data_IF_576007473003
#
_entry.id   IF_576007473003
#
_cell.length_a   1.000
_cell.length_b   1.000
_cell.length_c   1.000
_cell.angle_alpha   90.00
_cell.angle_beta   90.00
_cell.angle_gamma   90.00
#
_symmetry.space_group_name_H-M   'P 1'
#
loop_
_entity.id
_entity.type
_entity.pdbx_description
1 polymer ?
#
# COMPACT_ATOMS: atom_id res chain seq x y z
N UNK A 1 -11.34 15.59 -10.39
CA UNK A 1 -11.21 14.45 -10.32
C UNK A 1 -11.32 13.93 -8.90
N UNK A 2 -12.12 13.38 -8.65
CA UNK A 2 -11.65 12.15 -7.51
C UNK A 2 -10.92 11.12 -7.75
N UNK A 3 -10.75 10.60 -6.54
CA UNK A 3 -9.61 9.33 -6.64
C UNK A 3 -10.69 8.20 -6.83
N UNK A 4 -11.63 7.82 -6.88
CA UNK A 4 -12.00 6.86 -7.64
C UNK A 4 -11.82 6.76 -8.75
N UNK A 5 -11.29 7.65 -9.73
CA UNK A 5 -11.79 8.24 -10.95
C UNK A 5 -10.07 7.82 -11.65
N UNK A 6 -9.31 7.99 -10.54
CA UNK A 6 -7.91 7.78 -11.13
C UNK A 6 -6.83 6.33 -10.37
N UNK A 7 -7.37 5.88 -8.79
CA UNK A 7 -6.83 4.72 -8.40
C UNK A 7 -7.04 3.44 -9.35
N UNK A 8 -6.06 2.66 -9.11
CA UNK A 8 -5.63 1.58 -9.75
C UNK A 8 -7.06 0.28 -8.83
N UNK A 9 -7.33 -0.18 -9.01
CA UNK A 9 -8.19 -1.46 -8.39
C UNK A 9 -7.22 -2.70 -8.20
N UNK A 10 -6.08 -2.57 -9.06
CA UNK A 10 -5.19 -3.88 -8.53
C UNK A 10 -4.56 -3.86 -7.33
N UNK A 11 -4.85 -4.43 -6.59
CA UNK A 11 -5.01 -4.42 -4.88
C UNK A 11 -4.33 -5.83 -4.50
N UNK A 12 -3.52 -6.00 -3.83
CA UNK A 12 -3.19 -7.44 -3.06
C UNK A 12 -3.26 -7.89 -1.54
N UNK A 13 -3.90 -8.50 -1.40
CA UNK A 13 -3.55 -8.49 0.44
C UNK A 13 -2.68 -9.76 0.93
N UNK A 14 -1.99 -9.57 1.86
CA UNK A 14 -1.39 -11.05 2.16
C UNK A 14 -1.66 -10.79 4.00
N UNK A 15 -1.61 -12.08 4.60
CA UNK A 15 -1.98 -12.69 5.89
C UNK A 15 -0.18 -11.97 6.66
N UNK A 16 -0.56 -11.26 7.86
CA UNK A 16 0.88 -10.62 8.57
C UNK A 16 1.62 -11.86 9.36
N UNK A 17 0.76 -13.52 9.11
CA UNK A 17 1.68 -14.12 10.09
C UNK A 17 2.92 -15.07 8.65
N UNK A 18 2.01 -14.52 7.36
CA UNK A 18 2.98 -14.85 6.73
C UNK A 18 4.62 -14.43 6.18
N UNK A 19 5.35 -15.35 5.97
CA UNK A 19 6.57 -14.82 5.70
C UNK A 19 7.28 -13.85 4.80
N UNK A 20 8.04 -12.97 5.15
CA UNK A 20 8.34 -11.54 4.25
C UNK A 20 8.76 -12.73 2.41
N UNK A 21 9.69 -13.48 2.61
CA UNK A 21 9.95 -14.44 1.81
C UNK A 21 8.43 -15.08 0.80
N UNK A 22 7.26 -15.52 1.48
CA UNK A 22 5.92 -15.50 0.89
C UNK A 22 5.38 -14.07 0.26
N UNK A 23 5.84 -12.92 1.05
CA UNK A 23 5.35 -11.76 0.76
C UNK A 23 6.29 -11.05 -0.63
N UNK A 24 7.75 -11.39 -1.17
CA UNK A 24 8.23 -11.02 -1.61
C UNK A 24 7.80 -12.00 -3.21
N UNK A 25 7.48 -13.11 -2.90
CA UNK A 25 7.08 -14.21 -3.67
C UNK A 25 5.69 -13.75 -4.44
N UNK A 26 4.70 -13.33 -4.00
CA UNK A 26 3.22 -12.76 -4.33
C UNK A 26 3.73 -10.91 -5.00
N UNK A 27 4.54 -10.21 -4.26
CA UNK A 27 4.47 -9.35 -5.27
C UNK A 27 5.40 -9.38 -6.18
N UNK A 28 6.35 -10.18 -6.52
CA UNK A 28 6.60 -10.71 -8.19
C UNK A 28 5.85 -11.61 -8.87
N UNK A 29 4.82 -12.30 -8.56
CA UNK A 29 3.59 -12.73 -9.02
C UNK A 29 2.79 -11.87 -10.03
N UNK A 30 2.25 -11.14 -8.84
CA UNK A 30 1.39 -10.13 -9.14
C UNK A 30 2.15 -8.61 -9.88
N UNK A 31 2.95 -8.92 -9.89
CA UNK A 31 3.71 -7.91 -9.98
C UNK A 31 2.45 -6.03 -9.18
N UNK A 32 3.79 -6.59 -8.52
CA UNK A 32 2.89 -5.34 -7.25
C UNK A 32 4.27 -4.91 -6.89
N UNK A 33 3.85 -3.50 -6.03
CA UNK A 33 5.25 -2.84 -4.75
C UNK A 33 4.76 -2.57 -3.63
N UNK A 34 3.71 -3.12 -3.42
CA UNK A 34 2.75 -3.35 -2.02
C UNK A 34 2.10 -4.73 -1.77
N UNK A 35 1.87 -4.79 -0.57
CA UNK A 35 0.43 -5.87 -0.38
C UNK A 35 0.39 -5.07 0.86
N UNK A 36 -1.75 -5.18 1.29
CA UNK A 36 -1.95 -4.69 2.21
C UNK A 36 -2.03 -5.61 2.80
N UNK A 37 -2.20 -5.65 3.94
CA UNK A 37 -1.69 -6.86 5.23
C UNK A 37 -3.18 -6.50 5.94
N UNK A 38 -3.89 -7.47 6.13
CA UNK A 38 -5.05 -7.98 6.27
C UNK A 38 -5.27 -7.81 8.22
N UNK A 39 -6.44 -7.25 8.63
CA UNK A 39 -6.41 -7.00 9.40
C UNK A 39 -6.70 -8.09 10.24
N UNK A 40 -7.07 -8.65 11.82
CA UNK A 40 -7.38 -9.57 12.64
C UNK A 40 -8.51 -9.97 12.67
N UNK A 41 -9.14 -8.56 12.88
CA UNK A 41 -10.24 -8.34 13.59
C UNK A 41 -11.16 -6.95 13.14
N UNK A 42 -12.52 -6.99 13.90
CA UNK A 42 -12.72 -5.51 13.48
C UNK A 42 -12.13 -4.51 14.29
N UNK A 43 -11.55 -4.86 15.56
CA UNK A 43 -10.50 -3.87 16.15
C UNK A 43 -9.06 -3.41 15.46
N UNK A 44 -8.56 -4.51 14.82
CA UNK A 44 -7.19 -4.68 14.56
C UNK A 44 -7.54 -3.49 13.05
N UNK A 45 -6.31 -2.73 12.81
CA UNK A 45 -6.38 -2.01 11.48
C UNK A 45 -5.28 -2.60 10.65
N UNK A 46 -5.72 -2.36 9.38
CA UNK A 46 -4.81 -2.72 7.93
C UNK A 46 -3.46 -2.02 8.26
N UNK A 47 -2.57 -2.91 7.62
CA UNK A 47 -0.86 -2.65 7.21
C UNK A 47 -0.97 -2.65 6.12
N UNK A 48 0.37 -1.83 5.44
CA UNK A 48 1.17 -2.31 4.45
C UNK A 48 2.63 -2.54 4.47
N UNK A 49 2.49 -3.18 3.49
CA UNK A 49 4.38 -4.01 3.42
C UNK A 49 4.84 -3.30 2.23
N UNK A 50 5.84 -2.79 1.66
CA UNK A 50 6.52 -2.37 0.42
C UNK A 50 7.41 -2.82 -0.14
N UNK A 51 8.09 -2.66 -0.92
CA UNK A 51 9.47 -3.16 -1.48
C UNK A 51 10.44 -2.01 -0.91
N UNK A 52 10.36 -0.90 -0.36
CA UNK A 52 11.38 -0.24 0.77
C UNK A 52 10.87 -0.99 1.96
N UNK A 53 10.05 -1.34 2.91
CA UNK A 53 9.76 -1.65 3.84
C UNK A 53 11.51 -3.26 3.82
N UNK A 54 10.98 -3.68 2.89
CA UNK A 54 11.50 -4.97 2.56
C UNK A 54 13.16 -4.82 2.67
N UNK A 55 13.63 -3.43 1.09
CA UNK A 55 14.93 -3.05 1.16
C UNK A 55 15.53 -2.96 2.64
N UNK A 56 15.05 -1.68 3.30
CA UNK A 56 15.49 -1.22 4.48
C UNK A 56 15.45 -2.18 6.22
N UNK A 57 14.78 -3.30 5.72
CA UNK A 57 14.35 -4.20 7.00
C UNK A 57 14.53 -5.46 7.01
N UNK A 58 14.82 -5.85 5.87
CA UNK A 58 15.64 -7.36 5.54
C UNK A 58 16.64 -7.34 4.88
N UNK A 59 16.96 -6.33 4.01
CA UNK A 59 18.38 -6.33 3.04
C UNK A 59 18.86 -5.78 3.82
N UNK A 60 18.75 -4.48 4.36
CA UNK A 60 19.71 -3.77 4.88
C UNK A 60 20.53 -4.11 6.09
N UNK A 61 19.77 -4.72 6.95
CA UNK A 61 19.76 -5.65 8.07
C UNK A 61 20.38 -7.17 8.37
N UNK A 62 20.76 -7.69 6.52
CA UNK A 62 20.67 -9.02 6.61
C UNK A 62 19.77 -10.56 7.38
N UNK A 63 18.69 -9.78 7.56
CA UNK A 63 17.71 -10.92 8.05
C UNK A 63 17.27 -11.61 7.23
N UNK A 64 17.25 -12.94 7.94
CA UNK A 64 16.63 -14.17 6.83
C UNK A 64 15.35 -13.98 6.25
N UNK A 65 14.41 -13.52 5.22
CA UNK A 65 13.16 -13.53 4.57
C UNK A 65 12.01 -14.69 5.09
N UNK A 66 12.90 -15.72 4.89
CA UNK A 66 12.34 -17.07 5.20
C UNK A 66 11.63 -17.31 7.02
N UNK A 67 12.57 -16.68 7.78
CA UNK A 67 12.09 -16.71 9.10
C UNK A 67 11.19 -15.39 10.01
N UNK A 68 11.65 -14.40 9.27
CA UNK A 68 10.93 -12.55 9.04
C UNK A 68 9.44 -13.06 9.12
N UNK A 69 8.42 -12.67 9.64
CA UNK A 69 7.12 -12.06 9.29
C UNK A 69 6.90 -10.61 8.64
N UNK A 70 6.14 -11.05 8.18
CA UNK A 70 5.22 -9.51 7.31
C UNK A 70 4.97 -8.93 8.63
N UNK A 71 4.31 -9.06 9.78
CA UNK A 71 3.79 -8.35 10.84
C UNK A 71 4.83 -7.53 11.09
N UNK A 72 6.07 -8.26 11.14
CA UNK A 72 7.54 -7.38 11.74
C UNK A 72 8.06 -6.29 10.94
N UNK A 73 7.63 -6.38 9.85
CA UNK A 73 7.90 -5.22 8.86
C UNK A 73 7.28 -4.28 8.02
N UNK A 74 5.81 -4.69 8.81
CA UNK A 74 4.76 -3.70 8.08
C UNK A 74 4.58 -2.37 8.94
N UNK A 75 3.83 -1.44 8.28
CA UNK A 75 3.66 -0.33 8.56
C UNK A 75 2.09 -0.15 9.17
N UNK A 76 1.92 0.62 9.83
CA UNK A 76 0.80 -0.09 10.83
C UNK A 76 0.21 1.03 12.21
N UNK A 77 -1.09 1.87 11.72
CA UNK A 77 -2.21 1.78 11.07
C UNK A 77 -1.75 2.56 9.71
N UNK A 78 -2.36 2.07 8.32
CA UNK A 78 -2.04 2.87 7.58
C UNK A 78 -2.51 3.85 7.05
N UNK A 79 -2.27 4.62 6.29
CA UNK A 79 -2.96 6.08 6.15
C UNK A 79 -3.51 6.05 4.93
N UNK A 80 -4.90 6.32 4.35
CA UNK A 80 -5.81 6.13 3.23
C UNK A 80 -6.63 7.24 2.76
N UNK A 81 -6.42 7.25 1.43
CA UNK A 81 -7.85 8.01 0.80
C UNK A 81 -9.20 7.63 0.87
N UNK A 82 -10.24 8.21 0.87
CA UNK A 82 -11.92 8.30 0.28
C UNK A 82 -11.23 7.85 -0.93
N UNK A 83 -12.74 7.44 -1.53
CA UNK A 83 -12.72 7.10 -3.02
C UNK A 83 -13.68 8.48 -3.33
N UNK A 84 -14.47 9.25 -2.70
CA UNK A 84 -14.40 10.78 -2.96
C UNK A 84 -13.66 11.59 -2.91
N UNK A 85 -12.55 11.54 -2.55
CA UNK A 85 -11.97 12.43 -2.46
C UNK A 85 -11.40 13.32 -3.28
N UNK A 86 -10.95 14.56 -3.46
CA UNK A 86 -10.71 15.13 -5.07
C UNK A 86 -9.38 14.91 -4.86
N UNK A 87 -8.80 14.48 -5.92
CA UNK A 87 -7.60 14.71 -6.30
C UNK A 87 -6.25 15.80 -5.61
N UNK A 88 -6.67 16.69 -5.61
CA UNK A 88 -6.03 17.45 -5.12
C UNK A 88 -5.58 17.23 -3.74
N UNK A 89 -6.29 17.13 -3.06
CA UNK A 89 -6.37 16.75 -1.45
C UNK A 89 -5.40 15.53 -1.56
N UNK A 90 -5.86 14.44 -1.87
CA UNK A 90 -4.82 13.33 -2.30
C UNK A 90 -3.29 13.39 -2.43
N UNK A 91 -3.42 14.01 -3.13
CA UNK A 91 -1.76 14.95 -3.59
C UNK A 91 -0.98 15.26 -2.82
N UNK A 92 -2.02 16.01 -1.51
CA UNK A 92 -1.55 16.81 -0.71
C UNK A 92 -1.36 15.97 0.50
N UNK A 93 -1.87 15.51 0.96
CA UNK A 93 -2.06 13.85 1.51
C UNK A 93 -0.47 13.27 1.24
N UNK A 94 0.06 12.91 0.09
CA UNK A 94 1.01 12.20 -0.44
C UNK A 94 2.49 13.00 -0.09
N UNK A 95 1.75 14.37 -0.36
CA UNK A 95 3.33 15.46 0.00
C UNK A 95 3.58 15.62 1.54
N UNK A 96 2.09 15.68 2.22
CA UNK A 96 2.67 15.95 3.04
C UNK A 96 2.99 14.81 4.65
N UNK A 97 2.41 13.02 3.89
CA UNK A 97 3.44 11.97 4.53
C UNK A 97 4.35 11.70 3.66
N UNK A 98 5.13 11.82 3.02
CA UNK A 98 6.06 11.40 2.07
C UNK A 98 6.01 10.31 1.66
N UNK A 99 4.64 9.60 1.48
CA UNK A 99 4.12 8.35 1.00
C UNK A 99 4.31 8.54 -0.22
N UNK A 100 4.58 7.11 -1.19
CA UNK A 100 4.40 7.28 -2.62
C UNK A 100 3.24 6.47 -2.79
N UNK A 101 2.40 5.96 -2.31
CA UNK A 101 0.95 5.57 -2.59
C UNK A 101 0.04 5.60 -1.35
N UNK A 102 -1.30 5.72 -1.26
CA UNK A 102 -2.00 5.77 -0.46
C UNK A 102 -3.20 4.46 -0.95
N UNK A 103 -3.61 3.23 0.47
CA UNK A 103 -5.09 2.79 -0.17
C UNK A 103 -6.08 3.70 0.23
N UNK A 104 -6.71 2.89 -1.22
CA UNK A 104 -8.12 4.10 -0.80
C UNK A 104 -9.64 2.67 0.23
N UNK A 105 -9.82 3.07 0.74
CA UNK A 105 -11.07 2.70 1.67
C UNK A 105 -11.99 3.30 1.64
N UNK A 106 -13.11 2.66 1.48
CA UNK A 106 -14.78 2.93 0.90
C UNK A 106 -15.47 3.40 2.82
N UNK A 107 -14.66 2.87 3.77
CA UNK A 107 -15.67 2.83 5.36
C UNK A 107 -15.38 1.31 5.95
N UNK A 108 -15.46 -0.15 4.75
CA UNK A 108 -15.28 -1.32 5.07
C UNK A 108 -14.86 -2.16 4.44
N UNK A 109 -13.97 -1.78 3.59
CA UNK A 109 -12.93 -2.59 2.40
C UNK A 109 -12.01 -1.67 1.84
N UNK A 110 -10.92 -1.99 1.35
CA UNK A 110 -10.03 -1.52 0.74
C UNK A 110 -10.32 -1.90 -0.72
N UNK A 111 -10.59 -1.01 -1.52
CA UNK A 111 -11.04 -0.40 -2.32
C UNK A 111 -10.15 -0.68 -4.21
N UNK A 112 -9.29 -0.09 -4.05
CA UNK A 112 -8.33 0.69 -4.58
C UNK A 112 -7.09 0.72 -3.98
N UNK A 113 -5.85 1.51 -5.16
CA UNK A 113 -4.43 2.29 -4.51
C UNK A 113 -4.31 3.44 -5.21
N UNK A 114 -4.28 4.18 -4.79
CA UNK A 114 -4.10 5.59 -5.56
C UNK A 114 -2.12 5.58 -5.32
N UNK A 115 -1.56 6.11 -6.24
CA UNK A 115 0.10 6.32 -6.46
C UNK A 115 0.38 7.91 -7.01
N UNK A 116 1.43 8.53 -6.76
CA UNK A 116 1.92 9.46 -7.41
C UNK A 116 1.91 9.27 -9.58
N UNK A 117 2.27 8.48 -9.25
CA UNK A 117 2.20 7.95 -11.11
C UNK A 117 0.98 7.94 -11.38
N UNK A 118 -0.16 7.46 -10.80
CA UNK A 118 -1.39 7.86 -10.99
C UNK A 118 -2.45 9.03 -11.75
N UNK A 119 -1.69 9.93 -10.54
CA UNK A 119 -1.85 11.57 -10.27
C UNK A 119 -1.25 12.22 -11.19
N UNK A 120 0.01 12.15 -11.94
CA UNK A 120 0.88 12.38 -12.52
C UNK A 120 0.14 11.86 -13.89
N UNK A 121 -0.34 10.70 -14.32
CA UNK A 121 -1.08 10.45 -15.35
C UNK A 121 -2.17 10.73 -15.60
N UNK A 122 -3.02 11.11 -14.88
CA UNK A 122 -4.26 11.75 -14.89
C UNK A 122 -4.62 13.05 -15.43
N UNK A 123 -3.17 14.04 -14.47
CA UNK A 123 -3.12 15.37 -14.66
C UNK A 123 -2.64 15.70 -15.88
N UNK A 124 -1.61 14.70 -16.54
CA UNK A 124 -0.73 15.13 -17.70
C UNK A 124 -1.92 15.17 -18.92
N UNK A 125 -2.83 14.46 -18.80
CA UNK A 125 -4.41 14.30 -19.94
C UNK A 125 -4.99 15.14 -19.84
N UNK A 126 -5.16 16.58 -18.63
CA UNK A 126 -5.70 17.69 -18.78
C UNK A 126 -4.68 18.76 -19.71
N UNK A 127 -3.54 18.61 -19.43
CA UNK A 127 -2.81 19.43 -20.48
C UNK A 127 -2.73 19.34 -21.77
#
# INVERSE_FOLDING_TARGET
>A
MQVKDIMTKKVEFIDGSKTVADAIKKMNQHNVSSLIVDHRGIEDAYGIVTRKDIVNKIIATGTDPHTAKVADVMSKPLVFASPGLEHKYAARLLSNTGFRRLPVFDGKVIVGMLSNSDLFAAFSKTI
#
